data_IF_206793774210
#
_entry.id   IF_206793774210
#
_cell.length_a   1.000
_cell.length_b   1.000
_cell.length_c   1.000
_cell.angle_alpha   90.00
_cell.angle_beta   90.00
_cell.angle_gamma   90.00
#
_symmetry.space_group_name_H-M   'P 1'
#
loop_
_entity.id
_entity.type
_entity.pdbx_description
1 polymer ?
#
# COMPACT_ATOMS: atom_id res chain seq x y z
N UNK A 1 11.83 -32.14 -10.01
CA UNK A 1 11.31 -31.55 -9.22
C UNK A 1 12.36 -31.27 -8.10
N UNK A 2 12.35 -29.14 -8.41
CA UNK A 2 13.48 -28.22 -7.86
C UNK A 2 12.98 -27.49 -6.67
N UNK A 3 13.88 -28.11 -5.61
CA UNK A 3 13.40 -27.52 -4.46
C UNK A 3 13.27 -25.77 -4.06
N UNK A 4 14.25 -25.40 -4.88
CA UNK A 4 14.72 -23.92 -4.57
C UNK A 4 13.28 -22.88 -5.39
N UNK A 5 12.90 -23.19 -6.29
CA UNK A 5 11.73 -22.67 -6.92
C UNK A 5 10.59 -22.62 -6.34
N UNK A 6 10.37 -24.27 -5.79
CA UNK A 6 9.74 -24.61 -4.86
C UNK A 6 9.17 -23.49 -3.35
N UNK A 7 10.22 -23.44 -2.55
CA UNK A 7 10.58 -22.53 -1.54
C UNK A 7 10.23 -21.41 -2.08
N UNK A 8 10.68 -21.08 -3.30
CA UNK A 8 10.08 -19.41 -3.61
C UNK A 8 8.88 -19.31 -4.07
N UNK A 9 7.79 -20.12 -4.35
CA UNK A 9 6.35 -20.48 -4.64
C UNK A 9 5.44 -20.26 -2.98
N UNK A 10 6.09 -20.60 -2.49
CA UNK A 10 5.49 -21.33 -0.64
C UNK A 10 5.73 -19.98 -0.26
N UNK A 11 7.28 -19.49 -0.25
CA UNK A 11 7.34 -18.02 0.15
C UNK A 11 6.49 -16.53 -0.40
N UNK A 12 6.20 -16.77 -1.73
CA UNK A 12 5.42 -15.86 -2.71
C UNK A 12 3.92 -16.09 -1.93
N UNK A 13 3.65 -16.90 -2.17
CA UNK A 13 2.40 -17.50 -1.75
C UNK A 13 1.74 -16.32 -0.14
N UNK A 14 2.90 -17.10 0.38
CA UNK A 14 2.73 -16.89 2.09
C UNK A 14 2.30 -15.39 2.18
N UNK A 15 3.07 -14.39 1.49
CA UNK A 15 3.11 -13.17 1.23
C UNK A 15 2.38 -12.14 0.68
N UNK A 16 2.12 -12.90 -0.27
CA UNK A 16 0.40 -12.73 -1.03
C UNK A 16 -0.96 -12.52 -0.41
N UNK A 17 -1.02 -14.05 0.40
CA UNK A 17 -1.87 -13.98 1.48
C UNK A 17 -2.11 -13.00 2.57
N UNK A 18 -1.18 -12.65 3.12
CA UNK A 18 -0.69 -12.02 4.33
C UNK A 18 -1.15 -10.69 3.61
N UNK A 19 -0.65 -10.02 2.52
CA UNK A 19 -0.75 -8.32 2.29
C UNK A 19 -2.70 -8.47 1.75
N UNK A 20 -3.14 -9.59 0.99
CA UNK A 20 -4.60 -9.57 0.73
C UNK A 20 -5.31 -9.75 2.17
N UNK A 21 -4.50 -10.68 2.64
CA UNK A 21 -5.47 -10.49 4.60
C UNK A 21 -5.42 -9.15 5.41
N UNK A 22 -4.54 -8.40 5.53
CA UNK A 22 -3.99 -7.34 5.65
C UNK A 22 -5.00 -6.33 5.16
N UNK A 23 -4.88 -6.21 3.94
CA UNK A 23 -5.65 -5.41 3.17
C UNK A 23 -7.47 -5.39 3.46
N UNK A 24 -7.51 -6.59 3.40
CA UNK A 24 -9.27 -7.42 3.66
C UNK A 24 -9.78 -6.67 5.30
N UNK A 25 -8.61 -6.68 5.90
CA UNK A 25 -8.95 -6.71 7.27
C UNK A 25 -8.89 -5.45 7.91
N UNK A 26 -8.24 -4.01 7.35
CA UNK A 26 -8.28 -3.04 7.20
C UNK A 26 -9.46 -2.64 6.79
N UNK A 27 -10.15 -2.69 5.61
CA UNK A 27 -10.93 -1.81 4.55
C UNK A 27 -12.47 -2.61 5.29
N UNK A 28 -12.50 -3.92 5.98
CA UNK A 28 -13.54 -4.28 6.84
C UNK A 28 -13.72 -3.36 8.13
N UNK A 29 -12.42 -2.96 8.61
CA UNK A 29 -13.31 -2.10 9.91
C UNK A 29 -12.55 -0.68 9.44
N UNK A 30 -12.16 -0.12 8.12
CA UNK A 30 -11.86 1.65 8.11
C UNK A 30 -13.15 2.51 8.08
N UNK A 31 -13.12 3.05 8.84
CA UNK A 31 -14.28 4.32 8.58
C UNK A 31 -13.68 5.28 7.74
N UNK A 32 -14.66 5.91 6.44
CA UNK A 32 -14.07 6.99 6.25
C UNK A 32 -14.36 8.35 6.10
N UNK A 33 -13.31 8.89 6.24
CA UNK A 33 -13.67 10.54 6.73
C UNK A 33 -13.15 11.33 5.71
N UNK A 34 -13.50 12.43 5.48
CA UNK A 34 -12.41 13.84 5.00
C UNK A 34 -11.21 14.48 5.59
N UNK A 35 -10.40 13.93 4.92
CA UNK A 35 -8.99 14.70 5.26
C UNK A 35 -8.18 15.61 4.27
N UNK A 36 -7.80 16.66 4.94
CA UNK A 36 -6.61 17.71 3.88
C UNK A 36 -5.40 17.55 4.23
N UNK A 37 -5.25 17.03 2.55
CA UNK A 37 -3.86 17.22 2.46
C UNK A 37 -3.10 18.60 2.42
N UNK A 38 -2.42 18.05 3.41
CA UNK A 38 -1.22 19.48 3.91
C UNK A 38 -0.12 19.99 3.08
N UNK A 39 0.88 18.65 2.08
CA UNK A 39 1.49 18.66 1.57
C UNK A 39 2.02 17.52 1.39
N UNK A 40 3.49 17.53 0.29
CA UNK A 40 3.86 16.34 0.15
C UNK A 40 5.83 16.41 0.03
N UNK A 41 5.63 15.57 0.46
CA UNK A 41 7.47 15.13 0.62
C UNK A 41 7.81 14.53 -0.86
N UNK A 42 8.98 14.66 -1.56
CA UNK A 42 9.63 14.74 -2.90
C UNK A 42 10.91 14.21 -2.14
N UNK A 43 10.61 12.56 -2.89
CA UNK A 43 12.06 12.36 -2.61
C UNK A 43 12.03 10.95 -4.40
N UNK A 44 13.51 10.49 -4.36
CA UNK A 44 14.19 10.06 -5.92
C UNK A 44 13.85 8.66 -5.66
N UNK A 45 12.84 8.10 -5.62
CA UNK A 45 13.39 6.26 -6.33
C UNK A 45 13.65 5.81 -6.71
N UNK A 46 14.80 5.07 -7.40
CA UNK A 46 15.42 4.54 -8.23
C UNK A 46 15.01 3.17 -8.32
N UNK A 47 14.09 3.44 -9.30
CA UNK A 47 13.96 1.79 -10.13
C UNK A 47 14.62 0.48 -10.74
N UNK A 48 14.33 -0.58 -10.62
CA UNK A 48 15.37 -2.05 -11.15
C UNK A 48 15.86 -1.16 -12.59
N UNK A 49 15.74 -0.49 -12.92
CA UNK A 49 16.20 0.02 -14.60
C UNK A 49 17.02 1.31 -14.20
N UNK A 50 17.77 1.60 -13.50
CA UNK A 50 18.84 2.72 -12.88
C UNK A 50 17.65 4.22 -13.03
N UNK A 51 16.30 3.95 -13.58
CA UNK A 51 15.57 5.43 -14.02
C UNK A 51 15.66 5.57 -12.61
N UNK A 52 15.68 7.12 -12.24
CA UNK A 52 15.46 8.15 -11.15
C UNK A 52 14.54 8.37 -11.22
N UNK A 53 13.03 8.57 -10.46
CA UNK A 53 12.09 9.06 -10.19
C UNK A 53 11.40 9.65 -9.15
N UNK A 54 11.04 10.95 -9.55
CA UNK A 54 10.36 11.39 -8.54
C UNK A 54 9.38 10.72 -7.90
N UNK A 55 8.98 10.82 -6.53
CA UNK A 55 8.35 10.13 -6.39
C UNK A 55 7.64 11.13 -4.84
N UNK A 56 6.24 11.08 -4.61
CA UNK A 56 5.58 12.41 -3.73
C UNK A 56 4.93 11.20 -3.10
N UNK A 57 4.75 11.40 -1.88
CA UNK A 57 4.28 11.06 -0.49
C UNK A 57 3.48 12.24 0.24
N UNK A 58 1.98 11.41 0.33
CA UNK A 58 0.97 12.71 0.69
C UNK A 58 0.93 12.55 2.29
N UNK A 59 1.08 14.27 2.79
CA UNK A 59 1.32 14.43 4.12
C UNK A 59 -0.41 14.79 4.30
N UNK A 60 -1.06 14.41 5.10
CA UNK A 60 -2.24 14.94 5.42
C UNK A 60 -3.09 14.80 7.18
N UNK A 61 -3.98 16.03 7.18
CA UNK A 61 -4.75 15.93 8.34
C UNK A 61 -6.12 14.96 8.35
N UNK A 62 -6.51 14.44 9.40
CA UNK A 62 -8.04 13.76 9.69
C UNK A 62 -8.21 14.37 11.00
N UNK A 63 -9.51 14.66 11.12
CA UNK A 63 -10.49 15.05 12.37
C UNK A 63 -10.92 14.46 12.57
N UNK A 64 -10.78 13.15 13.98
CA UNK A 64 -11.48 12.18 14.50
C UNK A 64 -12.43 13.05 15.69
N UNK A 65 -13.79 12.96 16.39
CA UNK A 65 -13.81 13.41 17.43
C UNK A 65 -13.53 15.18 17.88
N UNK A 66 -13.04 15.57 17.18
CA UNK A 66 -12.67 17.15 17.79
C UNK A 66 -10.93 17.01 17.47
N UNK A 67 -10.64 15.38 17.53
CA UNK A 67 -9.21 15.57 17.57
C UNK A 67 -8.35 15.48 16.14
N UNK A 68 -7.23 16.65 16.02
CA UNK A 68 -6.79 16.72 15.02
C UNK A 68 -5.72 15.67 14.54
N UNK A 69 -4.92 14.88 14.08
CA UNK A 69 -3.98 13.80 13.33
C UNK A 69 -3.38 14.29 12.76
N UNK A 70 -2.33 14.50 12.08
CA UNK A 70 -1.31 14.77 11.29
C UNK A 70 -0.90 12.99 10.69
N UNK A 71 -1.07 12.80 9.55
CA UNK A 71 -0.55 11.35 9.14
C UNK A 71 0.20 11.91 8.03
N UNK A 72 1.39 10.77 7.83
CA UNK A 72 2.48 10.60 6.71
C UNK A 72 1.84 9.17 6.05
N UNK A 73 1.57 9.50 4.91
CA UNK A 73 1.04 8.43 4.11
C UNK A 73 2.37 7.68 3.95
N UNK A 74 1.98 6.13 3.67
CA UNK A 74 2.74 4.96 3.83
C UNK A 74 2.70 4.50 2.78
N UNK A 75 1.81 5.12 1.68
CA UNK A 75 1.61 4.86 0.14
C UNK A 75 2.45 6.68 -0.54
N UNK A 76 3.50 6.07 -1.51
CA UNK A 76 3.99 7.28 -2.61
C UNK A 76 4.09 7.06 -3.70
N UNK A 77 3.72 8.02 -4.50
CA UNK A 77 2.38 8.22 -5.91
C UNK A 77 3.74 8.51 -6.96
N UNK A 78 3.09 8.61 -8.41
CA UNK A 78 4.57 9.22 -9.33
C UNK A 78 4.12 10.85 -9.62
N UNK A 79 2.93 11.08 -9.07
CA UNK A 79 2.23 12.82 -9.61
C UNK A 79 1.58 12.80 -8.16
N UNK A 80 1.34 14.57 -7.99
CA UNK A 80 0.70 14.47 -7.15
C UNK A 80 -1.11 14.66 -7.41
N UNK A 81 -1.37 13.73 -7.03
CA UNK A 81 -2.54 12.78 -6.93
C UNK A 81 -4.24 13.56 -6.67
N UNK A 82 -3.64 14.70 -5.35
CA UNK A 82 -4.85 14.96 -4.97
C UNK A 82 -3.70 17.02 -4.59
N UNK A 83 -4.40 18.08 -4.52
CA UNK A 83 -3.73 19.09 -4.80
C UNK A 83 -3.51 19.68 -3.05
N UNK A 84 -2.76 20.61 -2.55
CA UNK A 84 -2.01 20.73 -1.85
C UNK A 84 -3.24 21.83 -0.93
N UNK A 85 -3.94 21.53 0.42
CA UNK A 85 -5.29 22.21 0.97
C UNK A 85 -6.66 21.62 0.91
N UNK A 86 -6.74 20.73 -0.70
CA UNK A 86 -7.78 20.29 -0.77
C UNK A 86 -8.21 19.00 0.19
N UNK A 87 -9.66 18.22 0.68
CA UNK A 87 -10.29 17.73 1.41
C UNK A 87 -10.07 16.63 0.77
N UNK A 88 -9.93 15.26 0.51
CA UNK A 88 -10.08 13.93 0.16
C UNK A 88 -10.55 13.13 1.01
N UNK A 89 -11.12 11.79 0.11
CA UNK A 89 -11.48 10.57 1.38
C UNK A 89 -9.97 10.22 1.87
N UNK A 90 -10.00 9.63 3.18
CA UNK A 90 -9.59 9.19 4.26
C UNK A 90 -10.23 7.78 4.71
N UNK A 91 -9.08 6.53 4.99
CA UNK A 91 -9.90 5.61 5.76
C UNK A 91 -9.15 5.33 7.23
N UNK A 92 -9.54 5.04 7.96
CA UNK A 92 -9.00 4.79 9.56
C UNK A 92 -9.49 4.31 10.09
N UNK A 93 -8.72 3.73 11.16
CA UNK A 93 -9.72 2.43 12.14
C UNK A 93 -10.03 3.35 13.40
N UNK A 94 -10.95 3.17 14.17
CA UNK A 94 -10.53 3.74 15.62
C UNK A 94 -10.07 3.29 16.01
N UNK A 95 -9.14 3.88 17.01
CA UNK A 95 -8.28 3.51 18.26
C UNK A 95 -6.57 3.06 17.00
N UNK A 96 -7.13 3.42 15.68
CA UNK A 96 -5.53 3.75 15.18
C UNK A 96 -5.48 4.74 14.07
N UNK A 97 -5.86 5.88 14.66
CA UNK A 97 -6.26 7.41 13.12
C UNK A 97 -4.24 7.56 12.75
N UNK A 98 -3.76 7.04 13.63
CA UNK A 98 -2.28 7.17 12.74
C UNK A 98 -1.43 6.36 11.39
N UNK A 99 -2.23 5.31 11.67
CA UNK A 99 -2.13 4.38 10.48
C UNK A 99 -3.24 4.75 9.46
N UNK A 100 -4.16 5.93 9.65
CA UNK A 100 -5.24 5.99 8.04
C UNK A 100 -3.96 6.40 6.91
N UNK A 101 -5.17 5.67 6.00
CA UNK A 101 -4.55 5.33 4.63
C UNK A 101 -5.17 6.39 3.51
N UNK A 102 -4.69 6.94 2.61
CA UNK A 102 -5.62 7.86 1.39
C UNK A 102 -6.62 6.11 0.78
N UNK A 103 -7.47 6.95 0.29
CA UNK A 103 -8.73 5.74 -0.01
C UNK A 103 -8.39 5.97 -1.82
N UNK A 104 -7.65 6.64 -2.39
CA UNK A 104 -7.69 6.55 -3.41
C UNK A 104 -6.18 6.12 -3.60
N UNK A 105 -5.48 4.91 -3.34
CA UNK A 105 -4.12 4.38 -3.46
C UNK A 105 -3.82 3.16 -2.64
N UNK A 106 -4.70 2.85 -1.79
CA UNK A 106 -4.74 1.64 -1.47
C UNK A 106 -5.08 0.65 -1.99
N UNK A 107 -4.50 -0.15 -2.35
CA UNK A 107 -5.13 -1.32 -3.11
C UNK A 107 -4.48 -2.92 -2.74
N UNK A 108 -5.14 -3.81 -3.17
CA UNK A 108 -4.72 -5.22 -3.14
C UNK A 108 -4.04 -5.56 -3.83
N UNK A 109 -3.79 -4.68 -5.29
CA UNK A 109 -2.68 -5.71 -6.60
C UNK A 109 -1.44 -5.97 -6.03
N UNK A 110 -0.96 -5.56 -4.84
CA UNK A 110 0.52 -5.69 -4.55
C UNK A 110 0.49 -7.33 -4.15
N UNK A 111 -0.99 -7.93 -3.32
CA UNK A 111 -1.00 -8.98 -3.37
C UNK A 111 -1.34 -10.11 -3.78
N UNK A 112 -2.08 -9.56 -4.80
CA UNK A 112 -2.53 -10.32 -6.21
C UNK A 112 -0.89 -10.88 -7.35
N UNK A 113 0.19 -9.77 -7.06
CA UNK A 113 0.89 -9.73 -7.49
C UNK A 113 1.95 -11.33 -7.40
N UNK A 114 2.22 -10.87 -5.81
CA UNK A 114 2.87 -11.97 -5.35
C UNK A 114 2.25 -13.49 -5.05
N UNK A 115 0.91 -13.44 -5.65
CA UNK A 115 -0.29 -14.65 -5.41
C UNK A 115 0.27 -15.28 -7.09
N UNK A 116 -0.09 -14.58 -7.84
CA UNK A 116 0.64 -14.86 -9.29
C UNK A 116 1.82 -15.24 -10.12
N UNK A 117 3.12 -14.44 -9.10
CA UNK A 117 4.19 -14.95 -9.21
C UNK A 117 4.43 -16.31 -8.40
N UNK A 118 4.02 -16.87 -7.54
CA UNK A 118 3.92 -18.32 -6.80
C UNK A 118 3.32 -19.08 -7.84
N UNK A 119 2.45 -19.04 -8.89
CA UNK A 119 2.10 -19.74 -9.61
C UNK A 119 3.31 -20.49 -10.54
N UNK A 120 4.12 -19.85 -11.06
CA UNK A 120 5.42 -20.46 -11.89
C UNK A 120 6.20 -20.61 -11.57
N UNK A 121 6.39 -20.03 -10.11
CA UNK A 121 7.41 -20.45 -8.70
C UNK A 121 7.19 -22.63 -8.83
N UNK A 122 5.59 -22.79 -8.56
CA UNK A 122 5.35 -23.81 -8.09
C UNK A 122 5.16 -25.25 -9.39
N UNK A 123 5.39 -24.14 -10.63
CA UNK A 123 5.04 -24.97 -12.00
C UNK A 123 6.56 -25.78 -11.97
N UNK A 124 7.50 -24.60 -11.91
CA UNK A 124 8.90 -24.49 -12.03
C UNK A 124 9.60 -25.89 -10.96
N UNK A 125 9.20 -25.77 -9.75
CA UNK A 125 9.65 -26.45 -8.58
C UNK A 125 9.41 -28.02 -8.74
N UNK A 126 7.94 -28.34 -9.16
CA UNK A 126 7.22 -29.22 -9.24
C UNK A 126 7.78 -30.16 -10.71
N UNK A 127 7.59 -29.48 -11.91
CA UNK A 127 7.64 -30.71 -13.21
C UNK A 127 8.98 -29.89 -13.63
N UNK A 128 9.72 -29.08 -13.15
CA UNK A 128 11.20 -29.55 -13.71
C UNK A 128 12.25 -29.13 -12.35
#
# INVERSE_FOLDING_TARGET
MNVIPLLGGIFFSALGIYICYDYRRFNKKALKIKGRVLGYEEYISKDSNNIKRKVYRPHFELTVNGTTYDVKSKTSFHSKIIPVGHHTDVLYQEGDEENARLAKGNGVGLGILFLGLSLPAYYFGLFH
#
